data_IF_291513286313
#
_entry.id   IF_291513286313
#
_cell.length_a   1.000
_cell.length_b   1.000
_cell.length_c   1.000
_cell.angle_alpha   90.00
_cell.angle_beta   90.00
_cell.angle_gamma   90.00
#
_symmetry.space_group_name_H-M   'P 1'
#
loop_
_entity.id
_entity.type
_entity.pdbx_description
1 polymer ?
#
# COMPACT_ATOMS: atom_id res chain seq x y z
N UNK A 1 -33.76 -26.17 -27.25
CA UNK A 1 -31.79 -25.44 -27.32
C UNK A 1 -30.92 -26.23 -26.21
N UNK A 2 -29.64 -26.48 -27.02
CA UNK A 2 -28.65 -27.28 -25.89
C UNK A 2 -28.48 -26.44 -24.69
N UNK A 3 -28.42 -27.02 -23.26
CA UNK A 3 -28.50 -26.98 -22.38
C UNK A 3 -26.77 -26.90 -21.88
N UNK A 4 -26.07 -25.70 -22.12
CA UNK A 4 -24.51 -26.14 -22.07
C UNK A 4 -24.11 -26.46 -20.55
N UNK A 5 -23.68 -27.28 -20.03
CA UNK A 5 -23.63 -27.54 -18.26
C UNK A 5 -21.94 -27.17 -18.22
N UNK A 6 -21.95 -26.11 -16.67
CA UNK A 6 -20.80 -25.53 -16.18
C UNK A 6 -20.33 -26.58 -16.18
N UNK A 7 -18.82 -26.83 -16.40
CA UNK A 7 -17.94 -27.59 -15.77
C UNK A 7 -16.72 -26.95 -14.77
N UNK A 8 -16.63 -26.80 -13.25
CA UNK A 8 -16.17 -26.71 -12.38
C UNK A 8 -14.81 -27.39 -12.58
N UNK A 9 -13.44 -27.00 -12.20
CA UNK A 9 -12.09 -27.82 -12.68
C UNK A 9 -11.92 -27.18 -10.89
N UNK A 10 -11.01 -27.94 -10.19
CA UNK A 10 -10.57 -27.78 -8.86
C UNK A 10 -8.65 -27.32 -9.64
N UNK A 11 -8.05 -26.02 -9.25
CA UNK A 11 -7.34 -26.18 -9.50
C UNK A 11 -6.04 -26.08 -8.48
N UNK A 12 -4.82 -26.57 -8.81
CA UNK A 12 -3.59 -26.52 -7.28
C UNK A 12 -3.09 -25.05 -7.33
N UNK A 13 -3.09 -24.70 -5.75
CA UNK A 13 -3.32 -23.39 -5.03
C UNK A 13 -1.24 -23.49 -5.47
N UNK A 14 -1.15 -22.35 -6.42
CA UNK A 14 -0.05 -21.65 -6.29
C UNK A 14 0.55 -21.48 -4.88
N UNK A 15 1.71 -21.37 -4.43
CA UNK A 15 2.19 -21.19 -3.29
C UNK A 15 3.55 -20.23 -3.51
N UNK A 16 3.11 -18.94 -3.46
CA UNK A 16 4.33 -17.49 -4.31
C UNK A 16 5.79 -17.89 -2.96
N UNK A 17 6.27 -17.73 -3.71
CA UNK A 17 8.61 -17.84 -3.12
C UNK A 17 8.28 -17.02 -2.21
N UNK A 18 7.22 -15.88 -1.71
CA UNK A 18 7.77 -14.77 -0.34
C UNK A 18 5.95 -14.56 -0.66
N UNK A 19 5.74 -14.43 1.01
CA UNK A 19 4.52 -13.49 1.24
C UNK A 19 4.65 -12.55 2.39
N UNK A 20 3.82 -12.33 2.34
CA UNK A 20 3.42 -10.72 3.92
C UNK A 20 4.81 -10.07 3.87
N UNK A 21 5.39 -10.28 5.21
CA UNK A 21 6.32 -8.70 5.14
C UNK A 21 7.59 -8.65 3.94
N UNK A 22 7.95 -10.41 4.18
CA UNK A 22 9.26 -11.06 2.74
C UNK A 22 8.81 -10.80 1.52
N UNK A 23 7.43 -10.58 1.00
CA UNK A 23 7.31 -10.38 -0.12
C UNK A 23 7.63 -8.78 -0.27
N UNK A 24 7.48 -7.83 0.58
CA UNK A 24 7.50 -6.44 0.51
C UNK A 24 8.89 -6.41 0.45
N UNK A 25 9.72 -6.75 1.52
CA UNK A 25 10.87 -6.97 1.25
C UNK A 25 11.88 -7.14 0.11
N UNK A 26 11.49 -8.59 -0.46
CA UNK A 26 11.79 -8.76 -2.02
C UNK A 26 11.15 -7.93 -3.24
N UNK A 27 10.66 -7.24 -2.96
CA UNK A 27 9.78 -6.42 -3.84
C UNK A 27 10.98 -4.65 -4.01
N UNK A 28 11.00 -4.46 -2.44
CA UNK A 28 12.06 -3.26 -2.67
C UNK A 28 13.23 -2.94 -3.18
N UNK A 29 13.85 -4.51 -2.30
CA UNK A 29 14.98 -4.99 -2.92
C UNK A 29 15.60 -5.27 -4.29
N UNK A 30 14.50 -5.94 -4.99
CA UNK A 30 14.20 -5.99 -6.53
C UNK A 30 14.40 -4.54 -7.09
N UNK A 31 13.47 -3.85 -6.59
CA UNK A 31 13.66 -2.36 -7.37
C UNK A 31 14.72 -1.56 -7.16
N UNK A 32 15.49 -1.39 -6.47
CA UNK A 32 16.31 -0.48 -5.68
C UNK A 32 17.77 -1.48 -6.42
N UNK A 33 18.18 -2.81 -6.92
CA UNK A 33 19.06 -3.67 -7.41
C UNK A 33 19.69 -3.06 -8.57
N UNK A 34 19.33 -1.61 -9.46
CA UNK A 34 20.38 -0.91 -10.46
C UNK A 34 20.44 -1.27 -11.51
N UNK A 35 20.15 -2.40 -12.45
CA UNK A 35 20.44 -2.59 -13.52
C UNK A 35 19.11 -2.81 -14.24
N UNK A 36 18.53 -2.77 -13.86
CA UNK A 36 17.27 -3.57 -14.60
C UNK A 36 16.18 -3.41 -13.59
N UNK A 37 16.12 -2.73 -12.65
CA UNK A 37 15.71 -2.83 -11.11
C UNK A 37 13.35 -2.97 -11.27
N UNK A 38 13.48 -3.82 -10.44
CA UNK A 38 11.89 -4.54 -10.42
C UNK A 38 11.21 -3.09 -10.68
N UNK A 39 9.82 -3.22 -10.61
CA UNK A 39 8.81 -2.84 -10.36
C UNK A 39 8.64 -1.66 -9.51
N UNK A 40 8.14 -0.58 -9.77
CA UNK A 40 8.02 0.43 -8.09
C UNK A 40 7.44 -0.80 -7.00
N UNK A 41 7.23 -0.62 -6.16
CA UNK A 41 6.50 -1.46 -5.02
C UNK A 41 5.66 -1.22 -4.80
N UNK A 42 4.18 -1.94 -4.67
CA UNK A 42 2.74 -1.18 -4.21
C UNK A 42 2.86 -0.29 -3.49
N UNK A 43 3.57 0.13 -2.19
CA UNK A 43 3.49 1.40 -1.05
C UNK A 43 4.84 1.91 -0.98
N UNK A 44 4.83 3.22 -1.58
CA UNK A 44 5.91 3.98 -1.67
C UNK A 44 6.44 4.85 -0.99
N UNK A 45 7.16 6.00 -1.35
CA UNK A 45 7.89 6.65 0.01
C UNK A 45 6.62 7.97 0.09
N UNK A 46 5.64 8.22 -0.88
CA UNK A 46 4.71 9.50 -0.97
C UNK A 46 2.99 8.24 -0.42
N UNK A 47 2.91 7.18 -0.09
CA UNK A 47 2.32 6.77 0.25
C UNK A 47 2.64 6.51 1.78
N UNK A 48 3.50 6.46 2.35
CA UNK A 48 4.47 6.38 3.65
C UNK A 48 3.72 7.97 4.50
N UNK A 49 4.04 8.62 3.78
CA UNK A 49 3.64 10.18 3.70
C UNK A 49 2.61 10.40 4.25
N UNK A 50 1.75 9.75 3.73
CA UNK A 50 0.41 9.83 3.30
C UNK A 50 -0.50 9.43 4.99
N UNK A 51 -0.14 7.62 5.28
CA UNK A 51 -0.03 7.14 6.12
C UNK A 51 0.49 7.52 7.73
N UNK A 52 1.79 8.91 7.96
CA UNK A 52 2.16 9.50 8.85
C UNK A 52 1.09 11.11 8.67
N UNK A 53 0.95 11.63 7.67
CA UNK A 53 -0.01 12.89 8.12
C UNK A 53 -1.30 12.31 8.72
N UNK A 54 -1.95 10.99 8.43
CA UNK A 54 -3.18 10.45 8.92
C UNK A 54 -2.82 10.33 10.58
N UNK A 55 -1.65 9.72 11.04
CA UNK A 55 -1.13 9.51 12.56
C UNK A 55 -0.94 10.92 13.17
N UNK A 56 -0.53 11.74 12.34
CA UNK A 56 -0.28 12.97 13.11
C UNK A 56 -1.97 13.79 13.74
N UNK A 57 -2.65 13.75 12.22
CA UNK A 57 -4.39 14.09 12.41
C UNK A 57 -4.83 13.66 13.02
N UNK A 58 -4.74 12.37 13.89
CA UNK A 58 -5.37 11.76 15.08
C UNK A 58 -5.01 12.00 16.10
N UNK A 59 -3.98 12.38 16.29
CA UNK A 59 -3.27 12.67 17.79
C UNK A 59 -3.90 13.89 17.64
N UNK A 60 -3.81 15.02 16.98
CA UNK A 60 -4.80 16.07 17.02
C UNK A 60 -6.06 16.47 17.25
N UNK A 61 -6.67 15.48 16.72
CA UNK A 61 -7.92 15.41 16.45
C UNK A 61 -8.54 14.95 18.17
N UNK A 62 -7.60 13.88 18.87
CA UNK A 62 -7.91 13.16 19.70
C UNK A 62 -7.52 14.37 21.08
N UNK A 63 -6.53 15.59 21.11
CA UNK A 63 -6.08 16.06 21.73
C UNK A 63 -7.15 16.99 21.47
N UNK A 64 -7.85 17.36 20.56
CA UNK A 64 -8.84 19.15 21.06
C UNK A 64 -10.53 18.45 20.60
N UNK A 65 -10.34 17.02 20.27
CA UNK A 65 -11.80 16.70 20.17
C UNK A 65 -12.59 17.04 18.92
N UNK A 66 -11.92 18.35 17.98
CA UNK A 66 -12.32 18.25 16.60
C UNK A 66 -12.42 17.66 15.61
N UNK A 67 -12.94 17.56 14.60
CA UNK A 67 -12.57 16.87 13.43
C UNK A 67 -11.39 17.35 12.63
N UNK A 68 -10.11 16.83 12.07
CA UNK A 68 -9.01 17.71 11.42
C UNK A 68 -8.97 17.31 9.60
N UNK A 69 -8.92 18.47 9.44
CA UNK A 69 -8.30 18.43 7.78
C UNK A 69 -7.15 17.68 7.29
N UNK A 70 -6.91 16.95 7.08
CA UNK A 70 -5.73 16.19 7.11
C UNK A 70 -4.87 16.85 5.36
N UNK A 71 -5.52 16.98 4.59
CA UNK A 71 -5.02 17.51 3.16
C UNK A 71 -4.60 18.92 3.41
N UNK A 72 -4.94 19.85 4.21
CA UNK A 72 -4.94 21.72 4.92
C UNK A 72 -3.69 21.26 5.99
N UNK A 73 -3.19 20.55 7.07
CA UNK A 73 -2.30 20.48 7.50
C UNK A 73 -1.03 20.12 6.98
N UNK A 74 -1.77 18.91 6.24
CA UNK A 74 -0.07 18.80 5.25
C UNK A 74 0.60 20.03 4.68
N UNK A 75 -0.66 20.35 3.72
CA UNK A 75 -0.21 21.92 2.90
C UNK A 75 0.50 22.60 3.46
N UNK A 76 -0.17 23.15 4.86
CA UNK A 76 0.79 24.23 5.64
C UNK A 76 1.50 23.52 6.33
N UNK A 77 2.11 22.27 6.78
CA UNK A 77 3.30 21.88 6.96
C UNK A 77 4.46 21.80 6.14
N UNK A 78 4.19 21.99 4.94
CA UNK A 78 5.59 22.40 3.52
C UNK A 78 5.25 23.49 2.77
N UNK A 79 4.96 24.19 3.69
CA UNK A 79 5.30 25.60 3.82
C UNK A 79 6.18 26.72 4.27
N UNK A 80 7.02 25.91 4.85
CA UNK A 80 8.57 26.39 5.95
C UNK A 80 9.72 25.44 5.10
#
# INVERSE_FOLDING_TARGET
>A
GPSGTLKVREMPTERPQWEGHHAIGAQFLDWISGSGGGPQPVTVLSDNIKSAAMMFAAIESGATGQAVDVGAMVKKAMQH
#
